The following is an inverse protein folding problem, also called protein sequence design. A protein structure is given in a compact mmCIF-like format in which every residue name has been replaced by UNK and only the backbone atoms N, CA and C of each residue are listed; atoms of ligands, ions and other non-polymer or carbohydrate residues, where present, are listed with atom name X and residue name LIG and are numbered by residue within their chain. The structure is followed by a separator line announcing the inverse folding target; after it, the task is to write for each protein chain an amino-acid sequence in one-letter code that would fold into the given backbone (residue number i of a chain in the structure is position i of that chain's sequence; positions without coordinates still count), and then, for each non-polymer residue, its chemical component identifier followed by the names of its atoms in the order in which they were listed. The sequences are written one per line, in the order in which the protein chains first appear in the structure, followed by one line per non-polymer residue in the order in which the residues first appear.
data_IF_702417018139
#
_entry.id   IF_702417018139
#
_cell.length_a   1.000
_cell.length_b   1.000
_cell.length_c   1.000
_cell.angle_alpha   90.00
_cell.angle_beta   90.00
_cell.angle_gamma   90.00
#
_symmetry.space_group_name_H-M   'P 1'
#
loop_
_entity.id
_entity.type
_entity.pdbx_description
1 polymer ?
#
# COMPACT_ATOMS: atom_id res chain seq x y z
N UNK A 1 -3.51 -5.45 19.86
CA UNK A 1 -2.54 -4.37 19.24
C UNK A 1 -3.25 -3.17 20.02
N UNK A 2 -1.86 -2.64 20.76
CA UNK A 2 -1.91 -1.49 21.53
C UNK A 2 -2.40 -0.13 20.80
N UNK A 3 -2.62 0.41 21.91
CA UNK A 3 -3.81 2.23 21.38
C UNK A 3 -3.26 3.18 22.04
N UNK A 4 -2.61 3.83 20.91
CA UNK A 4 -1.88 5.54 21.25
C UNK A 4 -3.82 6.19 21.78
N UNK A 5 -3.38 7.11 22.52
CA UNK A 5 -4.26 7.96 23.13
C UNK A 5 -3.88 9.44 21.74
N UNK A 6 -4.85 10.11 21.09
CA UNK A 6 -4.46 11.67 20.10
C UNK A 6 -5.71 12.19 20.37
N UNK A 7 -5.47 13.29 20.08
CA UNK A 7 -6.35 14.46 20.10
C UNK A 7 -6.40 15.26 18.87
N UNK A 8 -7.15 15.50 17.63
CA UNK A 8 -7.32 15.80 16.66
C UNK A 8 -8.45 16.98 17.07
N UNK A 9 -8.15 17.94 16.18
CA UNK A 9 -8.90 18.86 15.84
C UNK A 9 -10.10 18.81 14.29
N UNK A 10 -11.08 18.63 14.53
CA UNK A 10 -12.20 18.81 13.25
C UNK A 10 -13.06 19.69 13.27
N UNK A 11 -13.61 20.40 12.14
CA UNK A 11 -14.76 21.01 11.61
C UNK A 11 -15.91 20.69 12.51
N UNK A 12 -16.69 21.27 12.77
CA UNK A 12 -18.13 21.25 13.60
C UNK A 12 -18.90 20.60 12.79
N UNK A 13 -18.86 20.66 11.56
CA UNK A 13 -20.07 19.83 10.72
C UNK A 13 -19.94 18.55 10.33
N UNK A 14 -18.32 18.49 10.33
CA UNK A 14 -18.16 16.57 10.37
C UNK A 14 -18.44 16.25 11.93
N UNK A 15 -17.96 16.91 13.10
CA UNK A 15 -17.96 16.42 13.90
C UNK A 15 -19.76 16.31 14.50
N UNK A 16 -21.10 16.87 14.06
CA UNK A 16 -22.10 16.60 14.14
C UNK A 16 -22.43 15.65 13.45
N UNK A 17 -21.56 15.48 11.75
CA UNK A 17 -22.36 14.01 11.06
C UNK A 17 -21.65 12.78 11.69
N UNK A 18 -20.34 12.82 12.26
CA UNK A 18 -19.95 11.74 12.87
C UNK A 18 -20.73 10.61 13.93
N UNK A 19 -21.17 12.54 14.91
CA UNK A 19 -22.30 11.96 16.09
C UNK A 19 -23.33 11.24 15.28
N UNK A 20 -24.16 11.68 14.49
CA UNK A 20 -25.15 11.44 14.00
C UNK A 20 -24.91 10.02 13.31
N UNK A 21 -24.12 9.61 12.87
CA UNK A 21 -23.72 8.29 11.74
C UNK A 21 -22.95 7.29 13.11
N UNK A 22 -22.56 7.61 14.48
CA UNK A 22 -22.14 6.86 15.35
C UNK A 22 -23.47 6.25 15.84
N UNK A 23 -24.88 7.34 16.08
CA UNK A 23 -25.82 6.88 16.71
C UNK A 23 -26.76 6.16 15.50
N UNK A 24 -26.26 6.39 14.62
CA UNK A 24 -27.27 5.15 13.52
C UNK A 24 -26.76 3.86 13.24
N UNK A 25 -24.92 3.84 13.31
CA UNK A 25 -24.53 2.55 13.25
C UNK A 25 -24.39 1.93 14.35
N UNK A 26 -24.56 2.42 15.59
CA UNK A 26 -24.44 2.13 16.83
C UNK A 26 -23.05 1.36 17.47
N UNK A 27 -22.11 2.34 16.96
CA UNK A 27 -20.61 2.28 16.94
C UNK A 27 -19.79 3.32 17.75
N UNK A 28 -18.98 3.22 18.53
CA UNK A 28 -18.23 4.80 19.18
C UNK A 28 -17.92 5.41 18.30
N UNK A 29 -17.20 6.78 17.88
CA UNK A 29 -16.96 7.82 17.28
C UNK A 29 -15.26 7.45 17.48
N UNK A 30 -15.08 6.98 18.26
CA UNK A 30 -13.31 6.09 18.49
C UNK A 30 -13.26 4.81 17.18
N UNK A 31 -14.13 4.22 17.21
CA UNK A 31 -14.51 3.13 16.65
C UNK A 31 -14.26 4.00 14.68
N UNK A 32 -15.13 4.57 14.57
CA UNK A 32 -15.33 5.02 13.48
C UNK A 32 -14.05 5.90 12.99
N UNK A 33 -13.39 6.17 13.50
CA UNK A 33 -12.46 7.25 13.25
C UNK A 33 -11.02 6.21 12.97
N UNK A 34 -10.77 5.64 14.04
CA UNK A 34 -10.00 4.28 13.89
C UNK A 34 -10.23 3.29 12.55
N UNK A 35 -11.26 3.44 11.88
CA UNK A 35 -11.49 2.70 10.76
C UNK A 35 -11.50 3.30 9.36
N UNK A 36 -11.56 4.63 9.37
CA UNK A 36 -11.37 5.52 8.13
C UNK A 36 -10.19 6.18 8.19
N UNK A 37 -9.30 6.34 9.45
CA UNK A 37 -8.06 5.93 9.48
C UNK A 37 -7.12 4.92 8.82
N UNK A 38 -7.65 4.06 9.51
CA UNK A 38 -7.20 2.73 8.73
C UNK A 38 -7.39 2.52 7.38
N UNK A 39 -8.09 2.33 6.95
CA UNK A 39 -8.51 3.23 5.17
C UNK A 39 -8.16 3.49 4.61
N UNK A 40 -7.78 5.17 5.32
CA UNK A 40 -6.83 6.04 4.72
C UNK A 40 -5.59 5.90 4.25
N UNK A 41 -4.68 5.16 5.66
CA UNK A 41 -4.14 4.81 5.81
C UNK A 41 -3.12 3.54 4.74
N UNK A 42 -4.00 2.28 4.78
CA UNK A 42 -4.07 1.36 3.76
C UNK A 42 -4.04 1.82 2.42
N UNK A 43 -5.38 2.66 2.38
CA UNK A 43 -4.88 2.96 0.38
C UNK A 43 -4.12 4.48 -0.01
N UNK A 44 -3.78 4.71 0.90
CA UNK A 44 -2.69 6.00 0.92
C UNK A 44 -1.27 5.21 1.12
N UNK A 45 -0.95 4.42 1.60
CA UNK A 45 0.50 3.83 1.66
C UNK A 45 1.06 3.36 0.42
N UNK A 46 2.16 3.71 0.08
CA UNK A 46 2.42 2.92 -0.97
C UNK A 46 2.48 1.89 -1.44
N UNK A 47 1.69 1.34 -2.46
CA UNK A 47 2.36 -0.02 -2.65
C UNK A 47 3.65 -1.20 -2.49
N UNK A 48 3.50 -1.72 -1.53
CA UNK A 48 4.80 -2.34 -1.23
C UNK A 48 4.74 -3.26 -2.75
N UNK A 49 5.88 -2.73 -3.65
CA UNK A 49 6.07 -3.67 -4.72
C UNK A 49 6.92 -4.84 -4.81
N UNK A 50 6.20 -5.65 -4.64
CA UNK A 50 7.11 -6.99 -3.66
C UNK A 50 8.26 -7.01 -5.22
N UNK A 51 9.44 -6.86 -5.37
CA UNK A 51 10.28 -7.01 -6.17
C UNK A 51 10.58 -8.53 -6.17
N UNK A 52 9.90 -8.85 -6.96
CA UNK A 52 9.86 -10.51 -7.33
C UNK A 52 10.82 -10.75 -8.38
N UNK A 53 11.56 -10.42 -7.72
CA UNK A 53 12.52 -10.77 -9.32
C UNK A 53 12.54 -12.10 -9.48
N UNK A 54 11.88 -12.43 -10.63
CA UNK A 54 11.87 -13.95 -11.45
C UNK A 54 9.92 -14.36 -11.42
N UNK A 55 8.90 -13.62 -11.05
CA UNK A 55 7.93 -13.50 -11.43
C UNK A 55 7.77 -12.85 -13.02
N UNK A 56 8.03 -14.04 -13.94
CA UNK A 56 7.43 -13.51 -15.41
C UNK A 56 7.86 -14.76 -15.90
N UNK A 57 6.61 -15.06 -16.45
CA UNK A 57 6.75 -16.34 -17.54
C UNK A 57 7.03 -15.59 -18.60
N UNK A 58 8.23 -15.69 -18.80
CA UNK A 58 9.22 -15.58 -20.56
C UNK A 58 9.10 -17.32 -21.62
N UNK A 59 8.41 -17.42 -21.94
CA UNK A 59 8.03 -18.50 -22.47
C UNK A 59 9.79 -18.89 -23.55
N UNK A 60 10.72 -17.71 -23.60
CA UNK A 60 11.84 -17.85 -24.23
C UNK A 60 12.88 -18.89 -22.99
N UNK A 61 14.08 -19.77 -23.78
CA UNK A 61 14.83 -20.38 -23.15
C UNK A 61 15.62 -19.87 -21.87
N UNK A 62 16.39 -20.41 -21.27
CA UNK A 62 17.13 -20.06 -20.16
C UNK A 62 18.58 -19.67 -20.24
N UNK A 63 18.08 -18.64 -20.08
CA UNK A 63 18.82 -17.09 -20.50
C UNK A 63 20.20 -17.15 -19.37
N UNK A 64 19.88 -17.86 -18.34
CA UNK A 64 20.88 -17.66 -17.54
C UNK A 64 21.76 -18.75 -17.77
N UNK A 65 21.72 -19.81 -18.19
CA UNK A 65 23.28 -20.42 -18.88
C UNK A 65 23.56 -20.35 -19.56
N UNK A 66 23.13 -19.30 -20.48
CA UNK A 66 23.88 -19.05 -21.88
C UNK A 66 24.25 -17.31 -21.93
N UNK A 67 24.73 -16.74 -20.75
CA UNK A 67 25.14 -15.77 -20.69
C UNK A 67 26.54 -14.86 -21.24
N UNK A 68 27.23 -16.16 -21.47
CA UNK A 68 28.64 -16.17 -22.12
C UNK A 68 28.07 -15.77 -23.89
N UNK A 69 27.08 -16.34 -24.40
CA UNK A 69 26.69 -16.47 -25.87
C UNK A 69 26.09 -14.90 -25.64
N UNK A 70 25.27 -14.54 -24.93
CA UNK A 70 24.27 -13.32 -25.26
C UNK A 70 25.49 -12.34 -25.00
N UNK A 71 26.28 -11.89 -24.16
CA UNK A 71 27.08 -11.13 -23.67
C UNK A 71 27.90 -10.97 -24.99
N UNK A 72 28.47 -11.52 -25.89
CA UNK A 72 29.65 -11.86 -26.99
C UNK A 72 29.38 -10.58 -27.82
N UNK A 73 30.34 -8.91 -27.98
CA UNK A 73 30.61 -8.23 -28.61
C UNK A 73 30.04 -7.42 -27.73
N UNK A 74 29.56 -7.48 -26.24
CA UNK A 74 29.23 -5.82 -25.54
C UNK A 74 30.23 -5.35 -25.24
N UNK A 75 30.32 -4.01 -25.94
CA UNK A 75 31.18 -3.02 -25.18
C UNK A 75 32.60 -3.15 -26.39
N UNK A 76 32.03 -3.86 -27.44
CA UNK A 76 33.56 -3.34 -28.27
C UNK A 76 32.67 -2.24 -29.57
N UNK A 77 34.05 -1.07 -29.30
CA UNK A 77 33.67 -0.06 -30.38
C UNK A 77 34.44 -0.13 -31.36
N UNK A 78 33.68 -0.12 -32.19
CA UNK A 78 34.49 -0.21 -34.06
C UNK A 78 35.06 0.67 -34.05
#
# INVERSE_FOLDING_TARGET
MEKERTSILLDKDIMLKLKKLSKNTNRSISFLIREAVSSYVIRKAPKKKFSIIGIGSSGGSDIANNEDEYLKGLGEDR
#
